data_IF_286354507981
#
_entry.id   IF_286354507981
#
_cell.length_a   1.000
_cell.length_b   1.000
_cell.length_c   1.000
_cell.angle_alpha   90.00
_cell.angle_beta   90.00
_cell.angle_gamma   90.00
#
_symmetry.space_group_name_H-M   'P 1'
#
loop_
_entity.id
_entity.type
_entity.pdbx_description
1 polymer ?
#
# COMPACT_ATOMS: atom_id res chain seq x y z
N UNK A 1 -2.18 -41.86 16.26
CA UNK A 1 -0.92 -41.59 16.07
C UNK A 1 -1.31 -40.52 14.85
N UNK A 2 -1.86 -39.63 15.07
CA UNK A 2 -1.97 -38.43 13.73
C UNK A 2 -2.96 -37.14 14.89
N UNK A 3 -1.91 -36.34 14.90
CA UNK A 3 -1.90 -35.10 16.09
C UNK A 3 -1.29 -34.01 15.54
N UNK A 4 -0.21 -34.70 15.67
CA UNK A 4 0.91 -33.41 16.04
C UNK A 4 0.93 -32.78 13.89
N UNK A 5 1.43 -33.39 13.43
CA UNK A 5 0.94 -33.02 11.88
C UNK A 5 0.36 -31.81 11.56
N UNK A 6 -1.17 -32.21 12.29
CA UNK A 6 -2.51 -31.43 11.92
C UNK A 6 -2.00 -30.59 12.43
N UNK A 7 -1.88 -30.39 13.60
CA UNK A 7 -1.96 -29.11 14.82
C UNK A 7 -0.92 -28.03 14.09
N UNK A 8 0.01 -28.62 13.84
CA UNK A 8 1.28 -27.64 13.28
C UNK A 8 0.93 -27.13 11.76
N UNK A 9 0.14 -27.46 11.06
CA UNK A 9 -0.29 -27.26 9.34
C UNK A 9 -1.23 -26.28 9.91
N UNK A 10 -2.40 -26.42 11.12
CA UNK A 10 -3.39 -25.21 11.42
C UNK A 10 -2.76 -24.57 12.05
N UNK A 11 -2.18 -24.13 12.78
CA UNK A 11 -0.95 -23.67 13.48
C UNK A 11 0.17 -22.50 12.43
N UNK A 12 0.55 -22.98 11.27
CA UNK A 12 1.32 -22.53 10.10
C UNK A 12 -0.22 -21.54 9.33
N UNK A 13 -0.84 -22.26 9.07
CA UNK A 13 -2.12 -21.44 8.41
C UNK A 13 -2.68 -20.15 9.51
N UNK A 14 -2.84 -20.17 10.34
CA UNK A 14 -3.33 -19.14 11.10
C UNK A 14 -2.12 -17.79 11.46
N UNK A 15 -1.04 -17.95 11.32
CA UNK A 15 -0.10 -17.35 11.52
C UNK A 15 0.05 -16.64 9.83
N UNK A 16 -0.40 -17.54 9.00
CA UNK A 16 -0.12 -16.59 7.66
C UNK A 16 -0.86 -15.69 6.70
N UNK A 17 -2.63 -16.01 7.95
CA UNK A 17 -3.52 -15.66 7.47
C UNK A 17 -3.66 -14.35 8.63
N UNK A 18 -2.76 -14.04 9.65
CA UNK A 18 -3.29 -12.94 10.49
C UNK A 18 -1.85 -11.98 10.24
N UNK A 19 -0.85 -12.78 9.26
CA UNK A 19 0.37 -11.89 8.60
C UNK A 19 -0.56 -11.23 7.38
N UNK A 20 -1.09 -11.46 6.90
CA UNK A 20 -2.14 -10.98 5.39
C UNK A 20 -2.92 -9.85 6.08
N UNK A 21 -3.60 -10.07 6.71
CA UNK A 21 -4.83 -8.84 7.55
C UNK A 21 -3.53 -8.18 8.31
N UNK A 22 -2.66 -8.37 8.74
CA UNK A 22 -1.49 -7.22 9.54
C UNK A 22 -1.08 -6.19 8.28
N UNK A 23 -0.66 -6.86 7.33
CA UNK A 23 -0.48 -6.52 6.07
C UNK A 23 -1.40 -5.30 5.18
N UNK A 24 -2.63 -5.80 4.84
CA UNK A 24 -3.49 -5.06 4.51
C UNK A 24 -4.26 -4.02 5.14
N UNK A 25 -4.20 -4.10 6.77
CA UNK A 25 -4.52 -2.86 7.81
C UNK A 25 -3.52 -1.95 7.86
N UNK A 26 -2.18 -1.94 7.53
CA UNK A 26 -1.08 -1.01 7.77
C UNK A 26 -1.28 -0.55 5.97
N UNK A 27 -1.28 -1.34 5.17
CA UNK A 27 -1.65 -0.88 3.63
C UNK A 27 -2.69 0.47 3.69
N UNK A 28 -4.01 0.01 3.72
CA UNK A 28 -4.83 0.72 4.28
C UNK A 28 -5.30 1.78 4.55
N UNK A 29 -4.23 1.81 5.77
CA UNK A 29 -4.06 3.41 6.99
C UNK A 29 -3.38 4.27 6.46
N UNK A 30 -2.18 3.69 5.48
CA UNK A 30 -1.36 4.69 4.80
C UNK A 30 -1.84 5.04 3.36
N UNK A 31 -2.82 4.02 2.77
CA UNK A 31 -3.86 4.91 1.78
C UNK A 31 -4.15 5.81 1.61
N UNK A 32 -4.95 5.41 3.04
CA UNK A 32 -6.28 6.75 3.24
C UNK A 32 -5.47 7.61 3.93
N UNK A 33 -4.72 7.77 4.24
CA UNK A 33 -3.63 8.96 5.36
C UNK A 33 -3.33 9.92 3.94
N UNK A 34 -2.58 8.74 3.23
CA UNK A 34 -2.06 9.87 1.70
C UNK A 34 -3.44 10.55 0.82
N UNK A 35 -4.38 9.97 0.52
CA UNK A 35 -5.59 9.83 -0.41
C UNK A 35 -6.41 11.62 0.38
N UNK A 36 -6.87 11.04 1.06
CA UNK A 36 -7.18 12.43 2.49
C UNK A 36 -6.03 13.65 2.64
N UNK A 37 -4.91 13.39 2.60
CA UNK A 37 -4.02 14.67 2.50
C UNK A 37 -4.45 15.09 0.95
N UNK A 38 -4.36 14.29 -0.11
CA UNK A 38 -3.79 14.84 -1.52
C UNK A 38 -5.56 15.66 -1.45
N UNK A 39 -6.91 14.85 -1.19
CA UNK A 39 -8.00 15.22 -1.36
C UNK A 39 -8.24 16.75 -0.67
N UNK A 40 -7.33 16.89 0.25
CA UNK A 40 -7.09 17.92 0.88
C UNK A 40 -6.57 19.35 0.97
N UNK A 41 -6.00 18.72 -0.01
CA UNK A 41 -5.07 19.91 -1.02
C UNK A 41 -5.20 20.37 -2.20
N UNK A 42 -5.75 18.95 -3.07
CA UNK A 42 -5.51 19.35 -4.40
C UNK A 42 -6.85 18.76 -5.01
N UNK A 43 -7.93 18.56 -4.05
CA UNK A 43 -9.16 17.38 -4.22
C UNK A 43 -9.72 16.60 -4.54
N UNK A 44 -10.53 15.84 -4.89
CA UNK A 44 -11.10 14.45 -5.39
C UNK A 44 -10.13 13.35 -6.33
N UNK A 45 -10.07 14.52 -7.08
CA UNK A 45 -10.12 13.88 -8.49
C UNK A 45 -8.31 13.87 -8.72
N UNK A 46 -7.42 14.64 -7.78
CA UNK A 46 -6.33 14.45 -7.80
C UNK A 46 -5.79 13.13 -6.88
N UNK A 47 -6.65 13.15 -5.82
CA UNK A 47 -6.44 11.98 -4.55
C UNK A 47 -6.89 10.67 -5.58
N UNK A 48 -7.72 10.66 -6.37
CA UNK A 48 -8.31 8.97 -7.12
C UNK A 48 -6.74 8.87 -7.88
N UNK A 49 -6.16 9.81 -8.65
CA UNK A 49 -5.12 9.45 -9.62
C UNK A 49 -3.91 9.22 -8.85
N UNK A 50 -3.44 9.75 -7.60
CA UNK A 50 -2.60 9.35 -6.47
C UNK A 50 -2.67 8.14 -6.27
N UNK A 51 -4.35 7.66 -5.76
CA UNK A 51 -3.96 6.46 -5.27
C UNK A 51 -4.34 5.54 -6.33
N UNK A 52 -4.36 5.55 -7.70
CA UNK A 52 -4.40 4.47 -8.27
C UNK A 52 -3.00 4.61 -8.75
N UNK A 53 -1.77 5.08 -8.72
CA UNK A 53 -0.05 5.58 -8.86
C UNK A 53 0.53 4.52 -7.42
N UNK A 54 -0.44 4.66 -6.30
CA UNK A 54 -0.15 4.05 -5.10
C UNK A 54 -0.25 2.37 -5.44
N UNK A 55 -1.37 2.13 -5.97
CA UNK A 55 -1.96 0.92 -5.96
C UNK A 55 -0.83 0.07 -6.88
N UNK A 56 -0.33 1.20 -8.54
CA UNK A 56 0.41 0.65 -9.36
C UNK A 56 2.00 0.24 -8.48
N UNK A 57 2.17 1.26 -7.71
CA UNK A 57 3.24 0.86 -6.69
C UNK A 57 3.46 -0.61 -5.87
N UNK A 58 2.36 -0.26 -5.29
CA UNK A 58 2.49 -1.56 -4.53
C UNK A 58 2.13 -3.08 -5.64
N UNK A 59 2.01 -2.68 -6.75
CA UNK A 59 2.08 -4.19 -7.84
C UNK A 59 3.28 -4.16 -8.28
N UNK A 60 3.89 -3.05 -8.36
CA UNK A 60 5.59 -3.42 -8.72
C UNK A 60 6.51 -3.72 -7.94
N UNK A 61 6.40 -3.15 -6.77
CA UNK A 61 7.34 -3.08 -5.91
C UNK A 61 8.07 -4.59 -5.45
N UNK A 62 9.32 -4.03 -5.25
CA UNK A 62 10.07 -5.34 -4.96
C UNK A 62 9.31 -6.05 -3.49
N UNK A 63 8.47 -6.67 -3.70
CA UNK A 63 7.77 -6.85 -2.21
C UNK A 63 8.56 -7.63 -1.22
N UNK A 64 9.36 -7.48 0.36
CA UNK A 64 9.72 -8.18 1.16
C UNK A 64 9.59 -9.40 1.56
N UNK A 65 10.74 -10.24 1.73
CA UNK A 65 10.83 -11.41 2.39
C UNK A 65 9.91 -11.37 3.07
N UNK A 66 8.95 -12.88 2.84
CA UNK A 66 7.80 -13.05 4.20
C UNK A 66 7.92 -13.03 5.86
N UNK A 67 7.27 -12.08 6.08
CA UNK A 67 7.47 -12.18 7.20
C UNK A 67 7.98 -10.19 8.33
N UNK A 68 8.12 -9.53 6.85
CA UNK A 68 8.73 -8.44 6.87
C UNK A 68 7.55 -7.40 6.51
N UNK A 69 7.33 -6.29 7.38
CA UNK A 69 6.57 -5.43 6.77
C UNK A 69 6.93 -4.42 5.89
N UNK A 70 6.54 -4.62 4.68
CA UNK A 70 6.66 -3.31 3.50
C UNK A 70 6.93 -1.74 3.96
N UNK A 71 8.08 -1.19 2.96
CA UNK A 71 7.79 -0.09 3.59
C UNK A 71 6.89 1.33 2.56
N UNK A 72 5.63 1.14 3.78
CA UNK A 72 4.60 1.80 2.34
C UNK A 72 4.76 3.18 2.49
N UNK A 73 5.57 3.57 3.10
CA UNK A 73 5.96 4.96 3.12
C UNK A 73 6.64 5.31 1.78
N UNK A 74 7.61 4.51 1.02
CA UNK A 74 8.27 4.53 0.13
C UNK A 74 7.36 4.48 -0.93
N UNK A 75 6.21 3.70 -1.14
CA UNK A 75 4.87 3.54 -2.10
C UNK A 75 4.14 5.01 -2.08
N UNK A 76 4.39 5.66 -0.94
CA UNK A 76 3.69 7.05 -0.87
C UNK A 76 4.57 8.22 -1.32
N UNK A 77 5.72 8.24 -1.15
CA UNK A 77 7.04 9.23 -1.96
C UNK A 77 6.20 8.86 -3.46
N UNK A 78 6.48 7.42 -4.22
CA UNK A 78 6.67 6.96 -5.65
C UNK A 78 5.79 8.16 -6.03
N UNK A 79 4.14 7.72 -5.24
CA UNK A 79 2.98 8.19 -6.00
C UNK A 79 2.94 10.10 -5.76
N UNK A 80 3.02 10.36 -4.59
CA UNK A 80 3.62 11.94 -4.53
C UNK A 80 4.47 12.28 -5.48
N UNK A 81 5.59 11.67 -5.79
CA UNK A 81 6.20 11.96 -7.44
C UNK A 81 5.69 12.00 -8.85
N UNK A 82 4.75 11.32 -8.54
CA UNK A 82 3.91 11.01 -10.00
C UNK A 82 2.77 12.59 -9.60
N UNK A 83 1.94 12.38 -9.01
CA UNK A 83 1.07 14.05 -8.26
C UNK A 83 2.05 14.95 -9.08
N UNK A 84 3.37 15.08 -8.08
CA UNK A 84 3.99 16.81 -8.28
C UNK A 84 4.23 16.31 -9.80
N UNK A 85 4.91 15.95 -10.19
CA UNK A 85 5.00 16.03 -11.77
C UNK A 85 3.85 16.38 -12.94
N UNK A 86 2.29 15.49 -12.56
CA UNK A 86 1.31 16.00 -13.29
C UNK A 86 0.72 17.25 -12.73
N UNK A 87 0.81 18.41 -11.35
CA UNK A 87 0.79 19.49 -11.08
C UNK A 87 1.56 20.12 -11.98
N UNK A 88 3.05 19.83 -11.71
CA UNK A 88 3.75 20.78 -12.65
C UNK A 88 3.81 20.95 -13.75
N UNK A 89 3.19 20.07 -14.61
CA UNK A 89 3.30 20.11 -15.68
C UNK A 89 1.53 20.72 -16.32
N UNK A 90 0.69 20.79 -15.71
CA UNK A 90 -0.69 21.38 -15.64
C UNK A 90 -0.13 22.73 -15.54
N UNK A 91 0.80 22.84 -14.78
CA UNK A 91 0.78 24.67 -13.78
C UNK A 91 1.85 24.80 -15.37
N UNK A 92 2.60 24.12 -16.50
CA UNK A 92 3.46 24.71 -17.11
C UNK A 92 2.52 24.76 -18.72
N UNK A 93 1.61 24.40 -18.77
CA UNK A 93 0.16 24.39 -19.93
C UNK A 93 -1.01 24.65 -18.77
N UNK A 94 -1.47 25.87 -19.05
CA UNK A 94 -3.03 26.31 -18.20
C UNK A 94 -3.67 25.50 -19.27
#
# INVERSE_FOLDING_TARGET
>A
MYDEKTNSIVEAQQTSVGMVADLLLTAEKELGAFYGAIAGRYGSDEARKAARDWIEEVETMDWPMAGTIPNWRHVSIVAAGCLASRVIQRSLNP
#
